data_IF_752286899919
#
_entry.id   IF_752286899919
#
_cell.length_a   1.000
_cell.length_b   1.000
_cell.length_c   1.000
_cell.angle_alpha   90.00
_cell.angle_beta   90.00
_cell.angle_gamma   90.00
#
_symmetry.space_group_name_H-M   'P 1'
#
loop_
_entity.id
_entity.type
_entity.pdbx_description
1 polymer ?
#
# COMPACT_ATOMS: atom_id res chain seq x y z
N UNK A 1 -13.69 1.37 3.92
CA UNK A 1 -12.87 3.37 4.91
C UNK A 1 -13.35 4.05 3.84
N UNK A 2 -13.36 5.30 4.66
CA UNK A 2 -13.43 6.53 4.27
C UNK A 2 -12.25 7.76 4.96
N UNK A 3 -11.93 8.58 4.40
CA UNK A 3 -10.50 9.47 5.09
C UNK A 3 -10.66 9.57 6.53
N UNK A 4 -11.99 10.20 6.80
CA UNK A 4 -12.12 10.27 7.82
C UNK A 4 -12.13 9.34 8.82
N UNK A 5 -12.60 8.23 8.09
CA UNK A 5 -12.46 6.49 9.13
C UNK A 5 -10.96 6.12 9.63
N UNK A 6 -10.28 6.35 8.25
CA UNK A 6 -8.65 6.20 8.69
C UNK A 6 -8.35 7.20 9.56
N UNK A 7 -8.16 8.50 9.28
CA UNK A 7 -8.14 9.40 10.69
C UNK A 7 -8.29 9.11 11.84
N UNK A 8 -9.64 8.76 12.01
CA UNK A 8 -10.06 8.24 13.39
C UNK A 8 -9.41 6.87 13.68
N UNK A 9 -9.23 6.20 13.18
CA UNK A 9 -8.21 4.82 13.02
C UNK A 9 -7.03 4.72 13.69
N UNK A 10 -6.51 5.76 13.14
CA UNK A 10 -4.72 6.53 13.53
C UNK A 10 -5.21 6.69 14.65
N UNK A 11 -6.12 7.65 14.79
CA UNK A 11 -6.08 8.20 16.72
C UNK A 11 -6.26 6.97 17.29
N UNK A 12 -7.16 6.38 17.13
CA UNK A 12 -7.38 4.59 18.16
C UNK A 12 -6.16 4.12 18.51
N UNK A 13 -5.52 3.74 17.01
CA UNK A 13 -4.09 3.51 17.13
C UNK A 13 -3.15 3.93 18.03
N UNK A 14 -3.23 5.36 18.39
CA UNK A 14 -2.22 6.39 18.68
C UNK A 14 -1.14 6.21 18.13
N UNK A 15 -1.09 5.85 16.30
CA UNK A 15 0.49 6.17 15.83
C UNK A 15 0.47 7.29 15.06
N UNK A 16 1.57 7.59 15.05
CA UNK A 16 1.97 8.31 13.77
C UNK A 16 1.88 8.16 12.39
N UNK A 17 2.16 9.15 11.80
CA UNK A 17 1.64 9.00 10.63
C UNK A 17 2.27 8.40 9.95
N UNK A 18 3.57 8.13 10.05
CA UNK A 18 5.04 7.42 9.91
C UNK A 18 4.94 5.95 9.97
N UNK A 19 4.26 6.02 11.32
CA UNK A 19 4.04 4.34 11.78
C UNK A 19 2.92 3.61 11.55
N UNK A 20 1.73 3.96 11.15
CA UNK A 20 0.84 3.75 10.53
C UNK A 20 0.93 3.15 8.99
N UNK A 21 2.12 4.45 7.95
CA UNK A 21 2.25 3.98 6.48
C UNK A 21 3.43 2.82 6.65
N UNK A 22 4.19 2.42 7.24
CA UNK A 22 5.05 1.68 8.00
C UNK A 22 4.10 0.22 8.18
N UNK A 23 3.23 -0.21 9.31
CA UNK A 23 2.62 -0.55 9.53
C UNK A 23 1.48 -1.24 8.09
N UNK A 24 0.87 -0.16 7.65
CA UNK A 24 0.44 -0.90 6.28
C UNK A 24 0.45 -0.83 5.04
N UNK A 25 2.50 -1.08 5.06
CA UNK A 25 3.15 -0.93 3.92
C UNK A 25 3.34 -0.27 3.02
N UNK A 26 2.76 0.99 3.13
CA UNK A 26 2.67 2.23 2.01
C UNK A 26 3.44 3.28 2.49
N UNK A 27 4.01 3.94 1.68
CA UNK A 27 4.76 5.44 1.26
C UNK A 27 4.22 6.31 2.30
N UNK A 28 4.91 7.09 3.41
CA UNK A 28 4.39 8.06 4.22
C UNK A 28 3.55 9.33 3.10
N UNK A 29 4.05 9.56 1.79
CA UNK A 29 3.21 10.53 1.30
C UNK A 29 1.97 10.08 0.92
N UNK A 30 2.16 8.85 0.20
CA UNK A 30 0.98 7.47 0.11
C UNK A 30 -0.78 7.69 0.84
N UNK A 31 -0.36 7.62 2.79
CA UNK A 31 -1.09 7.76 3.22
C UNK A 31 -1.59 8.92 3.32
N UNK A 32 -0.82 10.06 3.47
CA UNK A 32 -1.22 11.62 3.58
C UNK A 32 -1.99 11.84 2.63
N UNK A 33 -2.11 11.40 1.13
CA UNK A 33 -2.63 11.34 0.62
C UNK A 33 -4.43 10.72 0.47
N UNK A 34 -4.40 9.09 1.52
CA UNK A 34 -5.35 8.81 1.90
C UNK A 34 -5.91 9.43 3.05
N UNK A 35 -5.46 9.90 3.74
CA UNK A 35 -6.31 10.97 4.76
C UNK A 35 -6.60 12.05 4.15
N UNK A 36 -5.74 12.89 3.40
CA UNK A 36 -6.19 14.25 2.86
C UNK A 36 -7.22 13.82 1.78
N UNK A 37 -7.93 12.57 1.01
CA UNK A 37 -8.65 12.73 -0.01
C UNK A 37 -8.18 12.77 -1.06
N UNK A 38 -6.64 13.10 -1.54
CA UNK A 38 -6.37 13.67 -2.83
C UNK A 38 -5.41 12.82 -3.61
N UNK A 39 -5.76 12.33 -4.76
CA UNK A 39 -5.24 11.60 -5.85
C UNK A 39 -3.96 12.19 -6.36
N UNK A 40 -3.43 11.72 -7.38
CA UNK A 40 -2.47 12.32 -8.08
C UNK A 40 -2.62 12.87 -9.02
N UNK A 41 -3.72 13.29 -9.93
CA UNK A 41 -4.77 13.48 -10.60
C UNK A 41 -5.57 14.35 -10.31
N UNK A 42 -5.76 14.93 -8.64
CA UNK A 42 -6.48 15.98 -7.82
C UNK A 42 -8.10 15.32 -8.18
N UNK A 43 -8.18 13.98 -8.39
CA UNK A 43 -9.30 13.42 -8.20
C UNK A 43 -9.74 13.13 -6.96
N UNK A 44 -11.03 13.04 -6.47
CA UNK A 44 -11.06 12.44 -4.66
C UNK A 44 -10.51 11.41 -4.53
N UNK A 45 -9.72 10.75 -4.24
CA UNK A 45 -9.41 9.43 -3.65
C UNK A 45 -10.13 8.93 -3.15
N UNK A 46 -10.57 7.45 -3.38
CA UNK A 46 -11.54 6.30 -2.39
C UNK A 46 -10.54 5.51 -1.67
N UNK A 47 -10.18 5.36 -0.73
CA UNK A 47 -9.34 4.44 0.12
C UNK A 47 -9.47 3.00 -0.50
N UNK A 48 -8.28 2.69 -1.11
CA UNK A 48 -8.04 1.57 -1.74
C UNK A 48 -8.97 0.29 -0.70
N UNK A 49 -9.41 -0.57 -1.04
CA UNK A 49 -10.22 -2.15 -0.06
C UNK A 49 -9.18 -2.87 0.21
N UNK A 50 -7.77 -2.93 -0.12
CA UNK A 50 -7.00 -3.30 -0.09
C UNK A 50 -6.15 -3.11 1.34
N UNK A 51 -6.14 -1.07 1.54
CA UNK A 51 -5.90 -0.86 2.98
C UNK A 51 -6.97 -0.72 4.15
N UNK A 52 -8.36 -0.65 3.36
CA UNK A 52 -9.29 -0.64 4.50
C UNK A 52 -9.19 -2.37 4.76
N UNK A 53 -8.80 -3.49 4.32
CA UNK A 53 -9.16 -4.62 5.31
C UNK A 53 -7.57 -4.98 5.97
N UNK A 54 -6.66 -4.30 5.56
CA UNK A 54 -5.27 -3.93 6.41
C UNK A 54 -5.52 -3.38 7.74
N UNK A 55 -6.57 -2.40 7.80
CA UNK A 55 -6.35 -1.40 8.92
C UNK A 55 -7.44 -2.07 9.87
N UNK A 56 -8.50 -2.96 9.49
CA UNK A 56 -9.37 -3.68 10.14
C UNK A 56 -8.40 -5.02 10.61
N UNK A 57 -7.69 -5.55 10.01
CA UNK A 57 -6.44 -6.73 10.31
C UNK A 57 -5.67 -6.51 11.40
N UNK A 58 -4.88 -5.07 11.51
CA UNK A 58 -4.41 -4.19 12.35
C UNK A 58 -4.77 -4.28 13.53
N UNK A 59 -6.26 -3.84 13.97
CA UNK A 59 -7.26 -3.31 14.80
C UNK A 59 -7.76 -4.79 15.79
N UNK A 60 -7.90 -6.05 14.79
CA UNK A 60 -8.43 -7.17 15.25
C UNK A 60 -7.07 -8.01 16.14
N UNK A 61 -5.96 -8.09 15.15
CA UNK A 61 -4.99 -8.49 15.48
C UNK A 61 -4.82 -8.96 16.93
N UNK A 62 -4.13 -7.98 17.56
CA UNK A 62 -4.33 -7.96 19.69
C UNK A 62 -5.47 -8.70 20.29
N UNK A 63 -6.56 -8.35 19.70
CA UNK A 63 -8.06 -9.06 20.33
C UNK A 63 -6.91 -10.73 19.56
N UNK A 64 -7.23 -11.40 18.64
CA UNK A 64 -6.83 -12.28 18.09
C UNK A 64 -5.70 -13.07 18.61
N UNK A 65 -4.80 -12.38 18.97
CA UNK A 65 -3.95 -13.19 19.79
C UNK A 65 -3.90 -13.05 21.34
N UNK A 66 -5.05 -12.57 22.06
CA UNK A 66 -5.18 -13.01 23.66
C UNK A 66 -6.55 -13.99 23.60
N UNK A 67 -7.39 -14.21 22.54
CA UNK A 67 -8.03 -15.64 22.50
C UNK A 67 -7.42 -16.65 22.12
N UNK A 68 -6.15 -16.43 21.11
CA UNK A 68 -5.63 -17.77 21.28
C UNK A 68 -4.84 -17.73 22.75
N UNK A 69 -4.29 -17.30 23.55
CA UNK A 69 -4.14 -17.58 24.86
C UNK A 69 -4.98 -18.05 25.61
N UNK A 70 -6.25 -17.53 25.50
CA UNK A 70 -7.47 -17.62 26.09
C UNK A 70 -7.98 -19.43 25.79
N UNK A 71 -8.46 -19.49 24.22
CA UNK A 71 -8.35 -20.59 23.95
C UNK A 71 -7.55 -22.08 24.48
N UNK A 72 -6.31 -21.85 24.52
CA UNK A 72 -4.91 -22.36 24.81
C UNK A 72 -5.16 -23.17 26.42
N UNK A 73 -5.58 -22.08 27.30
CA UNK A 73 -6.09 -22.35 28.86
C UNK A 73 -7.07 -22.83 28.64
N UNK A 74 -8.04 -23.16 27.88
CA UNK A 74 -9.61 -23.86 28.25
C UNK A 74 -9.59 -25.26 27.43
N UNK A 75 -8.22 -25.44 26.68
CA UNK A 75 -8.15 -26.81 26.13
C UNK A 75 -9.06 -27.53 25.21
N UNK A 76 -9.21 -26.70 24.56
CA UNK A 76 -10.38 -26.90 22.93
C UNK A 76 -8.92 -27.53 22.11
N UNK A 77 -8.82 -29.06 21.96
CA UNK A 77 -8.02 -29.23 21.09
C UNK A 77 -8.75 -29.13 19.48
N UNK A 78 -8.01 -28.32 18.82
CA UNK A 78 -7.94 -27.56 17.65
C UNK A 78 -7.76 -28.90 16.89
N UNK A 79 -8.63 -30.00 16.16
CA UNK A 79 -8.04 -31.27 15.58
C UNK A 79 -7.53 -30.48 14.19
N UNK A 80 -5.69 -30.23 14.21
CA UNK A 80 -5.52 -29.98 12.73
C UNK A 80 -6.15 -29.92 11.77
N UNK A 81 -7.08 -29.25 11.30
CA UNK A 81 -7.82 -29.50 9.54
C UNK A 81 -5.66 -29.35 9.13
N UNK A 82 -5.15 -30.29 8.47
CA UNK A 82 -4.41 -30.43 7.57
C UNK A 82 -5.18 -30.37 6.24
N UNK A 83 -5.26 -29.12 5.81
CA UNK A 83 -5.22 -28.52 4.20
C UNK A 83 -3.98 -28.78 3.65
N UNK A 84 -3.28 -30.08 3.91
CA UNK A 84 -2.51 -30.34 2.72
C UNK A 84 -2.89 -31.38 1.26
N UNK A 85 -3.75 -30.41 1.07
CA UNK A 85 -4.46 -31.42 -0.31
C UNK A 85 -2.61 -30.97 -1.11
N UNK A 86 -2.24 -32.09 -1.36
CA UNK A 86 -1.00 -32.06 -2.55
C UNK A 86 -1.57 -31.28 -3.37
N UNK A 87 -0.60 -30.03 -3.99
CA UNK A 87 -0.55 -29.67 -4.84
C UNK A 87 0.08 -29.96 -6.04
N UNK A 88 -0.30 -31.34 -6.93
CA UNK A 88 0.10 -31.93 -7.88
C UNK A 88 0.17 -30.93 -8.74
N UNK A 89 1.78 -31.14 -8.80
CA UNK A 89 2.64 -30.31 -9.74
C UNK A 89 1.93 -30.47 -11.26
N UNK A 90 1.59 -29.96 -11.88
CA UNK A 90 0.64 -29.99 -13.49
C UNK A 90 2.00 -30.88 -13.93
N UNK A 91 1.73 -31.84 -14.59
CA UNK A 91 2.51 -32.81 -15.56
C UNK A 91 3.03 -31.26 -16.12
N UNK A 92 4.95 -31.77 -16.43
CA UNK A 92 5.71 -31.34 -17.38
C UNK A 92 5.54 -32.02 -18.76
N UNK A 93 4.97 -31.04 -19.52
CA UNK A 93 5.03 -31.91 -20.82
C UNK A 93 5.71 -30.74 -21.68
N UNK A 94 6.79 -31.49 -22.56
CA UNK A 94 8.17 -30.84 -23.30
C UNK A 94 7.45 -30.22 -24.37
N UNK A 95 6.73 -29.40 -24.57
CA UNK A 95 6.52 -28.27 -25.52
C UNK A 95 7.05 -27.93 -26.41
N UNK A 96 7.96 -28.35 -27.30
CA UNK A 96 9.24 -27.67 -28.13
C UNK A 96 9.03 -26.39 -28.19
N UNK A 97 10.27 -25.53 -28.53
CA UNK A 97 10.24 -24.25 -29.15
C UNK A 97 9.77 -23.78 -30.32
N UNK A 98 9.04 -22.45 -30.10
CA UNK A 98 9.41 -21.66 -30.83
C UNK A 98 9.46 -20.30 -30.71
N UNK A 99 10.25 -20.24 -31.30
CA UNK A 99 11.26 -19.02 -31.32
C UNK A 99 10.32 -17.81 -31.75
N UNK A 100 9.99 -16.58 -30.49
CA UNK A 100 9.39 -14.91 -30.67
C UNK A 100 10.28 -14.95 -31.24
N UNK A 101 10.53 -13.91 -32.10
CA UNK A 101 11.32 -12.79 -32.52
C UNK A 101 11.51 -11.70 -31.76
N UNK A 102 12.63 -11.14 -31.91
CA UNK A 102 13.08 -9.69 -30.52
C UNK A 102 12.65 -8.88 -31.33
N UNK A 103 11.70 -8.09 -30.47
CA UNK A 103 11.06 -6.78 -31.24
C UNK A 103 11.62 -5.90 -30.47
N UNK A 104 13.24 -4.80 -30.92
CA UNK A 104 13.45 -4.35 -30.68
C UNK A 104 12.87 -2.93 -30.59
N UNK A 105 12.23 -2.71 -29.59
CA UNK A 105 11.61 -1.29 -29.18
C UNK A 105 12.35 -0.64 -29.34
N UNK A 106 13.15 0.18 -30.51
CA UNK A 106 13.65 1.98 -30.38
C UNK A 106 12.93 2.66 -29.30
N UNK A 107 13.71 3.00 -28.50
CA UNK A 107 13.79 4.22 -27.36
C UNK A 107 14.15 5.21 -28.14
N UNK A 108 12.84 5.80 -28.67
CA UNK A 108 13.49 7.21 -29.59
C UNK A 108 14.23 8.26 -28.12
N UNK A 109 15.42 8.70 -28.45
CA UNK A 109 15.23 9.79 -27.29
C UNK A 109 14.99 11.38 -27.37
N UNK A 110 14.05 11.47 -26.43
CA UNK A 110 13.02 12.63 -26.24
C UNK A 110 14.13 13.90 -26.16
N UNK A 111 14.42 14.89 -26.55
CA UNK A 111 15.12 15.72 -25.94
C UNK A 111 14.65 16.97 -25.22
N UNK A 112 15.95 16.96 -24.37
CA UNK A 112 15.24 17.99 -23.13
C UNK A 112 15.80 19.11 -23.70
N UNK A 113 14.62 19.66 -23.34
CA UNK A 113 14.85 21.39 -23.77
C UNK A 113 14.47 21.97 -22.43
N UNK A 114 16.16 22.56 -22.05
CA UNK A 114 16.02 23.91 -21.29
C UNK A 114 14.94 24.76 -21.34
N UNK A 115 14.96 24.61 -19.97
CA UNK A 115 14.08 25.59 -19.39
C UNK A 115 15.24 26.78 -18.79
N UNK A 116 14.99 27.33 -19.45
CA UNK A 116 16.03 28.92 -19.14
C UNK A 116 15.38 29.39 -17.25
N UNK A 117 16.11 29.68 -16.72
CA UNK A 117 16.02 30.55 -15.47
C UNK A 117 15.49 31.96 -15.73
N UNK A 118 14.70 32.09 -15.16
CA UNK A 118 13.83 33.77 -14.91
C UNK A 118 13.76 33.67 -13.86
N UNK A 119 14.49 34.15 -13.10
CA UNK A 119 14.16 34.65 -11.54
C UNK A 119 13.37 35.80 -11.41
N UNK A 120 11.98 35.87 -10.61
CA UNK A 120 11.29 36.92 -10.57
C UNK A 120 12.26 37.92 -9.23
N UNK A 121 12.54 39.10 -9.91
CA UNK A 121 13.24 40.28 -9.41
C UNK A 121 11.68 40.52 -7.85
N UNK A 122 11.96 40.32 -6.72
CA UNK A 122 11.23 40.80 -5.82
C UNK A 122 12.16 42.04 -5.53
N UNK A 123 11.47 42.98 -5.97
CA UNK A 123 11.91 44.83 -5.42
C UNK A 123 11.26 44.97 -3.87
N UNK A 124 12.05 45.07 -2.78
CA UNK A 124 11.70 45.36 -1.41
C UNK A 124 11.60 46.56 -1.52
N UNK A 125 10.18 47.46 -2.15
CA UNK A 125 10.64 48.88 -1.16
C UNK A 125 10.31 49.02 0.16
N UNK A 126 10.73 49.56 0.75
CA UNK A 126 10.67 49.49 2.18
C UNK A 126 9.87 50.83 2.19
N UNK A 127 8.70 50.78 3.24
CA UNK A 127 8.46 52.18 4.17
C UNK A 127 8.91 52.87 4.96
N UNK A 128 8.97 54.01 5.28
CA UNK A 128 9.53 54.46 5.93
C UNK A 128 8.82 55.01 7.50
#
# INVERSE_FOLDING_TARGET
MNNHKLKAWRGRMGWSKTDAAKRLGVSRNQYLRYEKGIGNDEKKVKIPQTVALACEALETRPILANLREMVGRYGVEVAEVVDTAPVQDPPEDPMKGETFPEEKKKISKKKTQKIKESEPSIERSNPK
#
